data_IF_743889559551
#
_entry.id   IF_743889559551
#
_cell.length_a   1.000
_cell.length_b   1.000
_cell.length_c   1.000
_cell.angle_alpha   90.00
_cell.angle_beta   90.00
_cell.angle_gamma   90.00
#
_symmetry.space_group_name_H-M   'P 1'
#
loop_
_entity.id
_entity.type
_entity.pdbx_description
1 polymer ?
#
# COMPACT_ATOMS: atom_id res chain seq x y z
N UNK A 1 -5.54 18.39 6.55
CA UNK A 1 -4.37 17.90 6.29
C UNK A 1 -2.98 18.58 5.66
N UNK A 2 -3.65 19.85 4.80
CA UNK A 2 -2.01 20.47 4.57
C UNK A 2 -1.31 20.84 4.88
N UNK A 3 -1.49 21.77 6.69
CA UNK A 3 -0.58 22.22 7.39
C UNK A 3 -0.27 21.04 7.84
N UNK A 4 -0.36 19.67 8.14
CA UNK A 4 0.25 18.36 8.49
C UNK A 4 1.46 18.10 7.72
N UNK A 5 1.30 17.89 6.12
CA UNK A 5 1.49 17.38 5.40
C UNK A 5 2.54 17.86 4.22
N UNK A 6 2.64 19.35 4.14
CA UNK A 6 2.92 20.58 3.29
C UNK A 6 3.18 21.95 4.56
N UNK A 7 3.64 21.74 5.13
CA UNK A 7 3.99 23.11 6.21
C UNK A 7 4.59 24.32 5.37
N UNK A 8 4.48 25.24 5.19
CA UNK A 8 6.06 26.47 5.59
C UNK A 8 6.57 27.06 6.44
N UNK A 9 6.34 26.31 7.39
CA UNK A 9 6.70 26.94 8.74
C UNK A 9 6.29 26.09 9.56
N UNK A 10 7.55 25.14 10.34
CA UNK A 10 7.27 24.90 11.63
C UNK A 10 8.35 24.56 12.93
N UNK A 11 7.22 24.49 13.89
CA UNK A 11 7.95 24.34 15.24
C UNK A 11 8.39 23.24 16.58
N UNK A 12 9.18 22.77 16.30
CA UNK A 12 9.22 21.74 17.10
C UNK A 12 10.15 21.98 18.89
N UNK A 13 8.34 21.88 19.58
CA UNK A 13 8.76 21.83 20.79
C UNK A 13 9.15 20.93 21.80
N UNK A 14 10.10 20.91 22.44
CA UNK A 14 11.55 19.95 23.15
C UNK A 14 12.37 19.25 22.29
N UNK A 15 12.95 19.90 21.19
CA UNK A 15 14.36 19.34 20.40
C UNK A 15 15.49 18.82 21.15
N UNK A 16 15.38 17.73 20.92
CA UNK A 16 17.02 17.37 21.87
C UNK A 16 18.10 18.04 21.52
N UNK A 17 19.15 18.30 22.16
CA UNK A 17 20.77 19.13 21.68
C UNK A 17 21.41 17.66 21.85
N UNK A 18 20.87 16.05 21.56
CA UNK A 18 21.76 15.49 21.23
C UNK A 18 21.96 15.22 19.45
N UNK A 19 22.68 14.95 19.08
CA UNK A 19 22.97 14.74 17.77
C UNK A 19 23.96 13.42 17.08
N UNK A 20 23.87 12.89 16.36
CA UNK A 20 24.08 11.73 16.02
C UNK A 20 23.69 10.38 16.26
N UNK A 21 24.13 9.35 16.11
CA UNK A 21 23.75 7.63 16.34
C UNK A 21 22.92 7.75 17.43
N UNK A 22 21.93 7.31 17.65
CA UNK A 22 20.75 7.10 18.52
C UNK A 22 20.47 8.05 19.21
N UNK A 23 20.50 9.37 18.84
CA UNK A 23 19.73 10.61 18.83
C UNK A 23 17.99 11.03 18.90
N UNK A 24 17.78 10.33 18.20
CA UNK A 24 16.24 10.39 17.69
C UNK A 24 16.11 11.66 17.54
N UNK A 25 16.70 12.55 17.02
CA UNK A 25 16.57 14.23 17.05
C UNK A 25 15.71 14.41 15.72
N UNK A 26 14.45 14.85 15.96
CA UNK A 26 13.20 15.40 14.75
C UNK A 26 13.85 16.37 14.05
N UNK A 27 14.78 17.40 14.67
CA UNK A 27 15.15 18.48 13.67
C UNK A 27 16.24 17.93 12.92
N UNK A 28 17.59 17.52 13.56
CA UNK A 28 18.27 16.28 12.74
C UNK A 28 17.79 15.68 11.44
N UNK A 29 16.63 14.64 11.55
CA UNK A 29 16.06 14.34 10.37
C UNK A 29 15.19 15.03 9.69
N UNK A 30 14.65 15.61 9.96
CA UNK A 30 14.08 17.20 9.28
C UNK A 30 15.38 17.84 8.26
N UNK A 31 16.87 18.24 8.79
CA UNK A 31 17.46 18.79 8.24
C UNK A 31 17.72 17.83 6.81
N UNK A 32 18.32 16.17 7.09
CA UNK A 32 18.85 15.30 6.53
C UNK A 32 17.77 14.97 5.40
N UNK A 33 16.36 14.99 5.86
CA UNK A 33 15.53 14.48 4.66
C UNK A 33 14.89 15.86 3.58
N UNK A 34 15.95 17.00 3.81
CA UNK A 34 15.83 17.90 3.14
C UNK A 34 14.57 19.08 3.08
N UNK A 35 14.24 19.45 4.30
CA UNK A 35 13.35 19.90 4.28
C UNK A 35 13.16 21.45 4.16
N UNK A 36 12.79 22.52 3.65
CA UNK A 36 13.30 23.43 2.96
C UNK A 36 12.60 24.93 3.46
N UNK A 37 11.44 24.73 4.06
CA UNK A 37 10.42 25.63 4.64
C UNK A 37 10.99 26.13 6.34
N UNK A 38 10.54 27.04 7.12
CA UNK A 38 11.21 27.42 8.18
C UNK A 38 10.85 26.56 9.61
N UNK A 39 12.27 27.08 10.51
CA UNK A 39 12.23 25.57 11.58
C UNK A 39 12.12 26.61 12.60
N UNK A 40 11.62 26.01 13.71
CA UNK A 40 12.01 26.87 14.64
C UNK A 40 11.86 26.09 15.82
N UNK A 41 13.11 25.36 15.99
CA UNK A 41 13.45 24.81 17.30
C UNK A 41 12.58 25.90 18.69
N UNK A 42 12.33 25.23 19.59
CA UNK A 42 11.59 25.50 20.65
C UNK A 42 12.37 24.74 22.10
N UNK A 43 13.79 25.19 22.77
CA UNK A 43 14.11 24.24 24.00
C UNK A 43 14.53 26.10 24.77
N UNK A 44 14.10 25.96 25.96
CA UNK A 44 14.92 27.25 27.04
C UNK A 44 16.22 26.95 27.40
N UNK A 45 16.80 25.35 27.36
CA UNK A 45 18.06 25.35 27.42
C UNK A 45 19.13 25.52 26.55
N UNK A 46 18.77 25.85 25.16
CA UNK A 46 19.65 26.02 24.80
C UNK A 46 19.82 27.71 23.97
N UNK A 47 20.51 28.70 23.07
CA UNK A 47 20.83 28.73 21.94
C UNK A 47 20.48 28.92 20.98
N UNK A 48 21.37 27.72 20.47
CA UNK A 48 21.43 27.11 19.32
C UNK A 48 21.23 25.34 19.48
N UNK A 49 21.12 24.87 18.24
CA UNK A 49 20.63 23.37 17.80
C UNK A 49 21.12 23.29 16.70
N UNK A 50 22.22 22.85 16.19
CA UNK A 50 22.85 22.38 14.79
C UNK A 50 22.21 23.29 13.46
N UNK A 51 23.22 24.42 14.43
CA UNK A 51 23.53 25.92 13.56
C UNK A 51 21.48 26.18 13.45
N UNK A 52 20.85 26.18 14.20
CA UNK A 52 19.39 26.99 14.55
C UNK A 52 19.54 27.45 15.27
N UNK A 53 18.77 29.04 15.55
CA UNK A 53 19.05 29.45 16.74
C UNK A 53 17.38 28.82 17.00
N UNK A 54 17.51 28.95 18.38
CA UNK A 54 16.17 28.62 19.64
C UNK A 54 15.66 29.65 20.19
N UNK A 55 14.02 29.19 20.52
CA UNK A 55 13.69 29.78 21.36
C UNK A 55 13.04 29.41 22.41
N UNK A 56 12.99 30.12 23.68
CA UNK A 56 12.77 29.73 25.11
C UNK A 56 11.31 29.33 24.87
N UNK A 57 10.25 29.67 24.72
CA UNK A 57 8.52 29.85 24.57
C UNK A 57 8.38 29.86 22.73
N UNK A 58 7.35 29.19 22.45
CA UNK A 58 6.76 29.49 21.31
C UNK A 58 6.12 30.63 20.96
N UNK A 59 5.55 31.29 21.58
CA UNK A 59 5.11 32.34 22.04
C UNK A 59 6.02 33.36 21.59
N UNK A 60 7.04 33.37 21.33
CA UNK A 60 8.95 34.50 21.26
C UNK A 60 8.98 34.00 19.99
N UNK A 61 8.87 33.10 19.03
CA UNK A 61 8.79 33.25 17.51
C UNK A 61 7.99 34.39 17.06
N UNK A 62 7.10 35.09 17.24
CA UNK A 62 6.38 36.00 16.80
C UNK A 62 6.68 36.03 15.45
N UNK A 63 6.33 34.74 14.70
CA UNK A 63 5.85 34.35 13.02
C UNK A 63 4.91 33.69 12.85
N UNK A 64 4.39 33.69 11.57
CA UNK A 64 3.49 32.54 11.59
C UNK A 64 4.12 31.42 12.07
N UNK A 65 3.48 30.19 11.99
CA UNK A 65 3.66 28.94 12.84
C UNK A 65 2.43 27.92 11.71
N UNK A 66 2.73 27.23 10.52
CA UNK A 66 1.92 25.92 10.03
C UNK A 66 1.74 25.03 10.93
N UNK A 67 2.69 24.64 11.98
CA UNK A 67 2.79 23.05 12.32
C UNK A 67 3.76 22.97 13.33
N UNK A 68 3.01 22.93 14.81
CA UNK A 68 4.02 22.47 15.64
C UNK A 68 4.13 21.16 16.01
N UNK A 69 5.16 20.92 16.36
CA UNK A 69 5.42 18.96 16.79
C UNK A 69 6.22 19.15 18.02
N UNK A 70 5.30 18.70 18.99
CA UNK A 70 5.70 18.79 20.53
C UNK A 70 6.28 17.04 20.93
N UNK A 71 7.62 17.07 21.35
CA UNK A 71 8.45 15.52 21.68
C UNK A 71 8.91 16.12 23.11
N UNK A 72 7.81 15.91 23.84
CA UNK A 72 8.37 16.37 25.85
C UNK A 72 7.96 14.78 25.88
N UNK A 73 8.25 14.86 27.75
CA UNK A 73 7.25 13.95 28.36
C UNK A 73 5.87 14.27 28.47
N UNK A 74 5.17 13.09 28.59
CA UNK A 74 3.61 13.03 28.32
C UNK A 74 2.78 14.11 29.71
N UNK A 75 3.13 14.72 30.81
CA UNK A 75 3.25 15.18 31.72
C UNK A 75 3.49 16.87 31.11
N UNK A 76 4.15 17.34 30.56
CA UNK A 76 4.58 18.55 30.02
C UNK A 76 3.39 18.68 28.58
N UNK A 77 2.73 17.74 27.67
CA UNK A 77 2.60 17.83 26.29
C UNK A 77 0.95 19.04 26.78
N UNK A 78 0.46 18.64 27.97
CA UNK A 78 -0.98 19.56 27.28
C UNK A 78 -0.41 21.32 27.96
N UNK A 79 0.32 21.30 28.84
CA UNK A 79 1.22 22.82 28.66
C UNK A 79 1.56 23.41 27.72
N UNK A 80 2.18 22.26 26.86
CA UNK A 80 2.54 22.92 25.60
C UNK A 80 1.65 22.98 24.34
N UNK A 81 0.48 22.24 24.68
CA UNK A 81 -0.25 22.10 23.88
C UNK A 81 -1.08 23.56 23.84
N UNK A 82 -1.13 24.37 25.08
CA UNK A 82 -1.93 25.54 25.58
C UNK A 82 -0.99 26.88 24.38
N UNK A 83 0.43 26.73 24.96
CA UNK A 83 1.23 27.38 24.71
C UNK A 83 1.17 27.79 22.90
N UNK A 84 0.85 26.28 22.38
CA UNK A 84 0.90 26.13 20.64
C UNK A 84 -0.25 26.82 20.50
N UNK A 85 -1.16 27.07 20.99
CA UNK A 85 -2.85 27.39 20.64
C UNK A 85 -2.67 29.20 20.72
N UNK A 86 -1.84 29.57 22.07
CA UNK A 86 -1.83 30.93 22.22
C UNK A 86 -1.15 31.38 21.20
N UNK A 87 -0.13 31.01 20.99
CA UNK A 87 1.18 31.37 19.17
C UNK A 87 0.32 31.45 17.87
N UNK A 88 -1.42 30.95 18.33
CA UNK A 88 -1.92 30.65 16.63
C UNK A 88 -1.68 29.88 16.10
N UNK A 89 -1.07 28.33 16.77
CA UNK A 89 -0.91 27.15 15.81
C UNK A 89 -2.29 26.29 15.86
N UNK A 90 -2.63 25.66 14.48
CA UNK A 90 -4.10 25.44 14.59
C UNK A 90 -3.52 23.72 14.00
N UNK A 91 -2.65 22.97 14.17
CA UNK A 91 -2.32 22.11 13.24
C UNK A 91 -1.30 21.35 14.27
N UNK A 92 -1.18 20.54 15.39
CA UNK A 92 0.55 19.88 16.19
C UNK A 92 -0.07 18.32 16.07
N UNK A 93 1.48 18.19 15.81
CA UNK A 93 1.68 16.66 15.74
C UNK A 93 2.24 16.62 17.72
N UNK A 94 1.72 15.34 18.12
CA UNK A 94 2.40 15.13 19.43
C UNK A 94 3.00 13.72 19.12
N UNK A 95 4.38 13.71 19.49
CA UNK A 95 4.94 12.52 18.83
C UNK A 95 4.95 11.51 20.41
N UNK A 96 5.02 12.07 21.63
CA UNK A 96 5.25 11.72 23.20
C UNK A 96 4.02 10.37 23.16
N UNK A 97 4.58 9.47 23.39
CA UNK A 97 4.04 8.00 24.30
C UNK A 97 3.21 7.83 25.55
N UNK A 98 2.56 7.32 25.86
CA UNK A 98 1.41 7.26 27.36
C UNK A 98 0.65 7.91 27.62
N UNK A 99 -0.40 8.12 26.67
CA UNK A 99 -1.92 8.71 26.82
C UNK A 99 -2.85 7.38 26.69
N UNK A 100 -3.60 7.10 25.66
CA UNK A 100 -4.69 6.16 25.47
C UNK A 100 -3.72 4.89 25.81
N UNK A 101 -2.69 4.54 25.24
CA UNK A 101 -1.92 3.41 25.03
C UNK A 101 -0.90 3.16 26.55
N UNK A 102 -1.40 3.70 27.73
CA UNK A 102 -0.53 3.39 29.06
C UNK A 102 -1.71 2.98 29.98
N UNK A 103 -2.16 4.43 30.64
CA UNK A 103 -3.06 4.08 31.55
C UNK A 103 -3.90 4.87 32.27
N UNK A 104 -4.98 5.07 32.80
CA UNK A 104 -6.09 5.66 32.95
C UNK A 104 -5.74 7.26 33.38
N UNK A 105 -4.43 7.64 33.66
CA UNK A 105 -4.11 8.90 33.70
C UNK A 105 -3.70 9.45 32.26
N UNK A 106 -3.20 9.08 31.94
CA UNK A 106 -2.87 8.99 30.16
C UNK A 106 -4.00 9.27 29.49
N UNK A 107 -5.21 8.37 29.71
CA UNK A 107 -6.35 8.08 28.83
C UNK A 107 -7.15 10.02 29.61
N UNK A 108 -6.74 10.27 30.89
CA UNK A 108 -7.47 11.30 31.29
C UNK A 108 -6.78 12.59 30.46
N UNK A 109 -5.59 12.61 30.51
CA UNK A 109 -4.59 13.62 29.92
C UNK A 109 -4.63 13.85 28.46
N UNK A 110 -5.17 12.65 27.56
CA UNK A 110 -5.43 12.73 26.07
C UNK A 110 -6.77 13.15 25.60
N UNK A 111 -7.73 13.02 26.67
CA UNK A 111 -9.27 13.36 26.74
C UNK A 111 -9.03 14.87 26.80
N UNK A 112 -8.48 15.17 28.22
CA UNK A 112 -8.27 16.97 27.99
C UNK A 112 -7.70 17.81 27.17
N UNK A 113 -6.57 17.01 26.56
CA UNK A 113 -6.41 17.69 25.67
C UNK A 113 -6.85 17.92 23.90
N UNK A 114 -7.66 16.62 23.57
CA UNK A 114 -8.46 16.27 22.55
C UNK A 114 -9.72 17.74 22.98
N UNK A 115 -9.91 17.78 23.63
CA UNK A 115 -11.14 18.89 24.32
C UNK A 115 -10.49 20.22 24.14
N UNK A 116 -9.80 20.78 24.66
CA UNK A 116 -9.08 21.83 24.92
C UNK A 116 -8.70 22.49 23.19
N UNK A 117 -8.17 21.57 21.96
CA UNK A 117 -7.93 21.78 21.09
C UNK A 117 -8.98 21.84 20.18
N UNK A 118 -10.37 21.16 20.39
CA UNK A 118 -11.59 21.08 19.89
C UNK A 118 -12.01 22.61 20.21
N UNK A 119 -12.52 23.09 21.21
CA UNK A 119 -12.89 24.68 21.69
C UNK A 119 -11.32 25.76 21.25
N UNK A 120 -10.49 25.21 21.12
CA UNK A 120 -9.97 26.30 20.23
C UNK A 120 -9.57 26.24 18.74
N UNK A 121 -10.36 25.23 18.06
CA UNK A 121 -10.51 25.26 16.86
C UNK A 121 -8.33 24.48 16.13
N UNK A 122 -8.46 23.63 17.32
CA UNK A 122 -6.42 22.99 16.71
C UNK A 122 -7.17 21.61 16.50
N UNK A 123 -6.41 21.24 15.56
CA UNK A 123 -6.30 19.79 14.99
C UNK A 123 -4.60 19.05 16.10
N UNK A 124 -5.07 17.81 16.20
CA UNK A 124 -3.84 17.16 16.58
C UNK A 124 -3.80 15.94 16.08
N UNK A 125 -2.60 15.57 15.45
CA UNK A 125 -2.25 14.30 15.04
C UNK A 125 -1.74 13.40 16.34
N UNK A 126 -1.64 11.87 16.03
CA UNK A 126 -1.34 11.18 17.22
C UNK A 126 -2.22 11.23 18.41
N UNK A 127 -1.53 10.70 19.79
CA UNK A 127 -0.34 11.12 20.28
C UNK A 127 0.39 9.74 19.66
N UNK A 128 1.78 9.52 20.52
CA UNK A 128 2.36 8.22 20.36
C UNK A 128 2.51 7.99 18.63
N UNK A 129 2.97 8.94 17.68
CA UNK A 129 3.32 8.62 16.31
C UNK A 129 4.71 9.58 16.09
N UNK A 130 5.41 8.84 15.09
CA UNK A 130 6.08 9.40 14.30
C UNK A 130 5.89 10.38 13.37
N UNK A 131 4.80 10.96 13.17
CA UNK A 131 3.71 12.04 12.35
C UNK A 131 3.66 11.37 10.76
N UNK A 132 4.49 12.33 9.90
CA UNK A 132 4.44 12.71 8.26
C UNK A 132 5.58 12.49 8.00
N UNK A 133 5.25 11.88 6.51
CA UNK A 133 6.32 11.98 5.70
C UNK A 133 5.86 12.44 4.40
N UNK A 134 6.76 12.88 3.57
CA UNK A 134 6.36 14.02 2.34
C UNK A 134 7.32 14.06 1.14
N UNK A 135 7.78 12.76 1.11
CA UNK A 135 9.20 12.65 -0.64
C UNK A 135 8.59 13.57 -1.34
N UNK A 136 8.00 14.46 -1.83
CA UNK A 136 7.80 15.21 -2.52
C UNK A 136 8.30 17.15 -2.78
N UNK A 137 7.46 17.42 -1.18
CA UNK A 137 7.87 18.58 -0.29
C UNK A 137 9.28 18.15 0.83
N UNK A 138 10.05 17.42 0.67
CA UNK A 138 10.52 16.79 1.47
C UNK A 138 10.79 17.14 3.01
N UNK A 139 9.68 16.55 3.36
CA UNK A 139 9.20 17.18 4.79
C UNK A 139 8.87 15.68 5.69
N UNK A 140 9.47 16.09 6.52
CA UNK A 140 9.51 14.95 7.69
C UNK A 140 9.21 15.15 9.11
N UNK A 141 8.31 14.76 9.86
CA UNK A 141 8.44 14.87 11.36
C UNK A 141 8.97 13.17 12.30
N UNK A 142 9.79 12.59 11.36
CA UNK A 142 10.22 11.33 12.10
C UNK A 142 10.87 11.86 12.56
N UNK A 143 11.04 10.78 13.99
CA UNK A 143 12.56 10.93 15.01
C UNK A 143 13.30 9.59 14.63
N UNK A 144 13.08 8.75 13.80
CA UNK A 144 13.64 7.69 13.14
C UNK A 144 14.27 8.27 11.89
N UNK A 145 15.32 8.16 11.25
CA UNK A 145 16.01 8.38 9.68
C UNK A 145 15.14 7.79 8.69
N UNK A 146 14.69 8.35 7.96
CA UNK A 146 13.95 8.19 6.82
C UNK A 146 14.67 8.69 5.64
N UNK A 147 14.12 7.70 4.21
CA UNK A 147 14.79 8.26 2.87
C UNK A 147 13.79 8.81 2.12
N UNK A 148 13.66 10.33 1.36
CA UNK A 148 12.60 10.87 0.58
C UNK A 148 12.40 9.83 -0.77
N UNK A 149 11.50 9.54 -1.01
CA UNK A 149 11.35 9.09 -2.23
C UNK A 149 9.79 9.71 -2.63
N UNK A 150 10.58 9.97 -4.27
CA UNK A 150 9.04 10.18 -4.57
C UNK A 150 8.38 9.43 -5.53
N UNK A 151 7.37 8.85 -4.92
CA UNK A 151 6.75 7.40 -5.23
C UNK A 151 4.85 7.74 -5.36
N UNK A 152 4.06 7.41 -6.34
CA UNK A 152 2.79 7.73 -6.09
C UNK A 152 1.94 6.54 -5.02
N UNK A 153 2.54 6.02 -4.51
CA UNK A 153 2.29 5.18 -3.17
C UNK A 153 1.96 6.15 -1.98
N UNK A 154 1.23 6.25 -1.32
CA UNK A 154 0.67 6.82 -0.10
C UNK A 154 0.50 5.68 1.30
N UNK A 155 1.45 6.10 2.28
CA UNK A 155 1.01 4.81 3.60
C UNK A 155 -0.17 5.43 4.90
N UNK A 156 -1.12 5.12 5.16
CA UNK A 156 -1.75 5.40 6.43
C UNK A 156 -1.65 4.68 7.36
N UNK A 157 -0.94 4.33 8.65
CA UNK A 157 -0.57 3.24 9.84
C UNK A 157 -1.30 4.33 10.84
N UNK A 158 -1.28 3.25 11.64
CA UNK A 158 -1.32 3.31 13.15
C UNK A 158 -0.60 3.21 13.75
N UNK A 159 0.75 2.28 13.53
CA UNK A 159 2.25 1.86 14.72
C UNK A 159 2.90 2.73 13.44
N UNK A 160 3.91 3.70 14.65
CA UNK A 160 5.03 4.14 13.92
C UNK A 160 6.24 3.50 13.59
N UNK A 161 6.98 2.59 14.72
CA UNK A 161 7.91 1.93 14.19
C UNK A 161 7.67 0.85 12.94
N UNK A 162 6.61 0.72 12.79
CA UNK A 162 5.73 -0.10 11.65
C UNK A 162 5.72 0.35 10.50
N UNK A 163 5.86 1.93 10.38
CA UNK A 163 5.97 3.09 9.33
C UNK A 163 7.62 2.88 9.25
N UNK A 164 8.44 3.12 9.60
CA UNK A 164 10.04 2.93 8.73
C UNK A 164 9.95 1.67 7.99
N UNK A 165 9.44 0.20 8.19
CA UNK A 165 9.69 -0.79 7.30
C UNK A 165 8.56 -0.39 6.35
N UNK A 166 8.00 0.62 6.43
CA UNK A 166 6.64 0.57 5.12
C UNK A 166 7.49 0.34 3.90
N UNK A 167 8.53 0.72 3.06
CA UNK A 167 9.65 0.11 2.34
C UNK A 167 9.26 -1.10 1.78
N UNK A 168 9.59 -1.76 2.83
CA UNK A 168 9.53 -3.57 2.79
C UNK A 168 8.33 -4.09 2.35
N UNK A 169 7.13 -3.61 2.73
CA UNK A 169 5.65 -4.01 2.45
C UNK A 169 5.13 -2.98 1.08
N UNK A 170 5.67 -2.00 1.31
CA UNK A 170 4.65 -1.24 -0.01
C UNK A 170 5.73 -1.09 -1.14
N UNK A 171 7.31 -1.31 -0.86
CA UNK A 171 8.25 -0.59 -2.25
C UNK A 171 8.35 1.30 -1.67
N UNK A 172 9.02 1.78 -2.00
CA UNK A 172 9.16 3.31 -2.11
C UNK A 172 7.72 4.20 -2.01
N UNK A 173 7.79 4.58 -0.04
CA UNK A 173 6.53 5.24 -0.32
C UNK A 173 7.05 6.58 -0.56
N UNK A 174 5.59 7.52 -0.75
CA UNK A 174 5.94 8.95 -1.50
C UNK A 174 5.74 9.69 -0.40
N UNK A 175 4.44 9.73 0.02
CA UNK A 175 3.69 10.50 1.34
C UNK A 175 3.24 9.07 2.28
N UNK A 176 3.18 9.56 3.58
CA UNK A 176 2.80 8.61 4.51
C UNK A 176 2.14 9.12 6.08
N UNK A 177 1.52 9.02 6.58
CA UNK A 177 0.73 9.34 7.96
C UNK A 177 0.61 8.20 8.98
N UNK A 178 1.53 8.30 10.09
CA UNK A 178 0.97 7.55 11.18
C UNK A 178 0.48 8.16 12.24
N UNK A 179 -1.07 7.89 12.53
CA UNK A 179 -1.73 8.02 13.28
C UNK A 179 -1.46 7.86 14.67
N UNK A 180 -0.69 6.90 15.40
CA UNK A 180 -0.75 6.56 16.59
C UNK A 180 -1.68 6.52 17.19
N UNK A 181 -1.97 7.27 18.05
CA UNK A 181 -3.07 7.03 18.47
C UNK A 181 -4.55 7.41 18.14
N UNK A 182 -4.28 7.93 17.08
CA UNK A 182 -5.72 8.62 16.15
C UNK A 182 -7.05 9.10 16.97
N UNK A 183 -6.28 10.00 18.01
CA UNK A 183 -7.32 10.97 19.00
C UNK A 183 -8.01 12.40 18.74
N UNK A 184 -7.40 13.07 17.10
CA UNK A 184 -8.40 13.01 16.80
C UNK A 184 -8.78 13.23 14.89
N UNK A 185 -6.92 13.14 14.84
CA UNK A 185 -6.86 13.30 13.39
C UNK A 185 -6.82 11.31 12.79
N UNK A 186 -7.88 10.70 12.23
CA UNK A 186 -8.12 9.61 12.11
C UNK A 186 -7.80 9.06 10.44
N UNK A 187 -8.29 7.69 10.52
CA UNK A 187 -8.17 7.23 8.69
C UNK A 187 -8.92 8.36 7.83
N UNK A 188 -9.89 8.71 8.15
CA UNK A 188 -11.18 9.54 7.23
C UNK A 188 -10.23 10.95 7.13
N UNK A 189 -9.31 11.43 7.75
CA UNK A 189 -9.27 12.82 7.42
C UNK A 189 -7.67 12.43 6.96
N UNK A 190 -7.04 11.46 6.80
CA UNK A 190 -5.98 10.52 6.15
C UNK A 190 -6.26 10.47 5.05
N UNK A 191 -7.38 9.57 4.30
CA UNK A 191 -7.81 9.36 3.24
C UNK A 191 -8.24 10.46 2.10
N UNK A 192 -9.16 11.45 3.31
CA UNK A 192 -9.61 12.63 2.64
C UNK A 192 -8.50 13.13 1.80
N UNK A 193 -7.33 13.63 2.24
CA UNK A 193 -6.59 13.59 1.60
C UNK A 193 -5.58 13.06 0.63
N UNK A 194 -5.20 11.87 1.07
CA UNK A 194 -4.40 11.35 -0.16
C UNK A 194 -5.55 11.05 -1.31
N UNK A 195 -6.79 10.75 -0.89
CA UNK A 195 -7.86 10.90 -2.03
C UNK A 195 -7.90 11.77 -2.60
N UNK A 196 -7.93 13.06 -2.65
CA UNK A 196 -7.35 14.28 -3.47
C UNK A 196 -6.22 14.72 -3.75
N UNK A 197 -5.52 14.06 -3.51
CA UNK A 197 -3.60 14.15 -3.66
C UNK A 197 -3.04 14.03 -5.55
N UNK A 198 -3.05 14.74 -6.06
CA UNK A 198 -2.42 14.43 -7.37
C UNK A 198 -1.07 13.70 -7.33
N UNK A 199 -0.59 13.74 -6.68
CA UNK A 199 0.53 12.93 -6.26
C UNK A 199 0.90 11.38 -6.13
N UNK A 200 -0.32 11.53 -5.14
CA UNK A 200 -1.06 9.93 -4.96
C UNK A 200 -1.84 9.14 -6.10
N UNK A 201 -1.47 7.99 -6.11
CA UNK A 201 -2.24 7.15 -7.64
C UNK A 201 -2.63 5.87 -6.11
N UNK A 202 -2.08 5.58 -5.46
CA UNK A 202 -2.47 4.13 -4.78
C UNK A 202 -2.40 4.54 -3.33
N UNK A 203 -3.32 3.71 -2.44
CA UNK A 203 -3.24 4.25 -0.94
C UNK A 203 -2.98 2.83 0.02
N UNK A 204 -1.87 2.74 0.36
CA UNK A 204 -2.15 1.43 1.40
C UNK A 204 -2.52 1.95 3.22
N UNK A 205 -2.82 0.81 3.58
CA UNK A 205 -3.68 1.55 4.73
C UNK A 205 -3.31 -0.02 5.64
N UNK A 206 -2.43 0.61 6.58
CA UNK A 206 -1.86 -0.45 7.77
C UNK A 206 -3.34 -0.12 9.08
N UNK A 207 -3.90 -1.04 9.48
CA UNK A 207 -5.10 -0.96 10.31
C UNK A 207 -5.65 -1.63 11.59
N UNK A 208 -5.06 -1.17 12.72
CA UNK A 208 -5.94 -1.94 13.89
C UNK A 208 -6.95 -1.74 14.24
N UNK A 209 -7.13 -0.86 14.89
CA UNK A 209 -8.68 -0.34 15.18
C UNK A 209 -9.40 1.06 13.86
N UNK A 210 -10.95 0.96 13.79
CA UNK A 210 -11.40 1.77 13.17
C UNK A 210 -12.04 2.69 14.04
N UNK A 211 -11.93 3.77 14.36
CA UNK A 211 -13.18 4.83 14.83
C UNK A 211 -13.69 5.20 13.59
N UNK A 212 -14.76 5.82 13.95
CA UNK A 212 -15.72 6.31 12.70
C UNK A 212 -16.11 5.64 11.38
N UNK A 213 -16.08 4.55 11.56
CA UNK A 213 -16.03 3.78 10.85
C UNK A 213 -17.12 3.83 9.40
N UNK A 214 -18.19 4.50 9.65
CA UNK A 214 -19.06 5.15 8.80
C UNK A 214 -18.85 5.71 7.99
N UNK A 215 -18.46 7.13 8.22
CA UNK A 215 -17.75 8.04 7.67
C UNK A 215 -16.60 7.71 6.60
N UNK A 216 -15.70 7.03 7.33
CA UNK A 216 -14.42 6.09 6.65
C UNK A 216 -14.80 5.38 5.79
N UNK A 217 -16.23 4.68 5.66
CA UNK A 217 -16.80 3.66 4.89
C UNK A 217 -17.48 4.82 3.47
N UNK A 218 -17.61 5.74 4.25
CA UNK A 218 -18.83 6.22 2.70
C UNK A 218 -17.59 7.24 2.23
N UNK A 219 -16.31 7.34 2.52
CA UNK A 219 -15.40 8.13 1.59
C UNK A 219 -14.44 7.22 1.04
N UNK A 220 -14.39 5.94 1.84
CA UNK A 220 -13.72 5.45 0.98
C UNK A 220 -14.35 4.52 -0.53
N UNK A 221 -15.42 4.40 -0.38
CA UNK A 221 -16.45 4.24 -1.51
C UNK A 221 -16.35 4.89 -2.87
N UNK A 222 -15.98 6.29 -2.66
CA UNK A 222 -16.14 7.30 -3.38
C UNK A 222 -14.31 7.44 -3.92
N UNK A 223 -13.35 7.28 -3.25
CA UNK A 223 -11.71 7.47 -3.46
C UNK A 223 -11.41 5.97 -3.99
N UNK A 224 -11.76 4.61 -3.72
CA UNK A 224 -11.84 4.14 -4.58
C UNK A 224 -12.06 3.89 -6.05
N UNK A 225 -13.17 4.72 -6.22
CA UNK A 225 -13.06 4.75 -7.56
C UNK A 225 -12.20 4.98 -8.67
N UNK A 226 -11.45 5.90 -8.01
CA UNK A 226 -10.37 6.87 -8.70
C UNK A 226 -9.08 6.26 -8.47
N UNK A 227 -9.13 5.83 -6.93
CA UNK A 227 -8.09 5.29 -6.44
C UNK A 227 -7.34 4.09 -5.73
N UNK A 228 -6.82 2.87 -6.14
CA UNK A 228 -7.05 1.50 -5.42
C UNK A 228 -6.60 2.07 -3.80
N UNK A 229 -7.39 1.03 -2.83
CA UNK A 229 -7.13 1.53 -1.30
C UNK A 229 -7.07 0.13 -1.37
N UNK A 230 -5.82 -0.55 -0.78
CA UNK A 230 -5.21 -1.58 -0.18
C UNK A 230 -5.34 -1.52 1.13
N UNK A 231 -5.92 -2.72 2.00
CA UNK A 231 -5.94 -2.00 3.68
C UNK A 231 -5.70 -3.87 4.00
N UNK A 232 -4.41 -3.66 4.57
CA UNK A 232 -4.18 -4.48 5.67
C UNK A 232 -4.83 -4.73 6.83
N UNK A 233 -5.70 -5.16 7.69
CA UNK A 233 -6.42 -5.22 8.85
C UNK A 233 -6.26 -6.51 9.56
N UNK A 234 -5.35 -5.84 10.81
CA UNK A 234 -4.48 -6.58 11.78
C UNK A 234 -5.58 -7.16 12.61
N UNK A 235 -5.04 -7.81 13.81
CA UNK A 235 -6.31 -8.60 14.65
C UNK A 235 -7.43 -9.17 14.31
N UNK A 236 -6.94 -10.09 13.87
CA UNK A 236 -7.51 -11.49 12.87
C UNK A 236 -7.81 -12.35 14.06
N UNK A 237 -7.14 -13.06 14.75
CA UNK A 237 -7.36 -14.06 15.92
C UNK A 237 -7.95 -13.44 17.32
N UNK A 238 -8.38 -13.57 17.73
CA UNK A 238 -8.83 -13.22 19.05
C UNK A 238 -7.64 -12.91 20.03
N UNK A 239 -6.48 -13.75 20.12
CA UNK A 239 -4.83 -13.13 20.62
C UNK A 239 -4.52 -11.83 19.55
N UNK A 240 -4.69 -12.15 18.58
CA UNK A 240 -4.18 -10.32 17.48
C UNK A 240 -5.06 -9.63 18.38
N UNK A 241 -6.18 -9.78 18.18
CA UNK A 241 -7.44 -8.43 18.82
C UNK A 241 -6.96 -8.04 19.80
N UNK A 242 -6.78 -8.92 21.07
CA UNK A 242 -6.25 -8.53 22.22
C UNK A 242 -5.22 -7.42 22.31
N UNK A 243 -4.27 -8.06 21.70
CA UNK A 243 -2.72 -7.27 21.60
C UNK A 243 -2.92 -5.82 20.90
N UNK A 244 -3.50 -5.99 19.84
CA UNK A 244 -4.14 -4.97 19.00
C UNK A 244 -4.83 -4.00 20.09
N UNK A 245 -5.71 -3.68 20.79
CA UNK A 245 -6.41 -3.31 21.81
C UNK A 245 -5.40 -3.01 23.19
N UNK A 246 -4.50 -3.84 23.16
CA UNK A 246 -3.61 -3.12 24.43
C UNK A 246 -2.94 -1.96 23.91
N UNK A 247 -2.40 -2.08 22.71
CA UNK A 247 -1.20 -1.52 22.09
C UNK A 247 -2.04 -0.14 21.52
N UNK A 248 -2.92 -0.47 21.02
CA UNK A 248 -3.63 1.74 20.10
C UNK A 248 -4.27 1.88 21.24
N UNK A 249 -5.20 1.14 22.65
CA UNK A 249 -6.08 1.88 23.49
C UNK A 249 -7.22 1.97 22.54
N UNK A 250 -7.44 1.49 21.60
CA UNK A 250 -8.79 1.54 20.96
C UNK A 250 -9.43 0.29 20.99
N UNK A 251 -10.56 0.09 21.05
CA UNK A 251 -11.31 -1.23 21.22
C UNK A 251 -11.45 -2.03 19.50
N UNK A 252 -10.65 -2.86 20.06
CA UNK A 252 -10.38 -3.96 18.39
C UNK A 252 -12.12 -4.58 18.08
N UNK A 253 -12.70 -3.90 16.83
CA UNK A 253 -13.84 -4.15 16.58
C UNK A 253 -13.28 -5.32 15.90
N UNK A 254 -14.67 -6.87 15.90
CA UNK A 254 -14.96 -7.59 15.09
C UNK A 254 -14.24 -7.32 13.47
N UNK A 255 -12.88 -8.22 13.38
CA UNK A 255 -12.53 -8.28 12.67
C UNK A 255 -13.43 -8.64 11.02
N UNK A 256 -14.22 -9.98 11.54
CA UNK A 256 -14.91 -10.48 10.31
C UNK A 256 -16.03 -9.09 9.77
N UNK A 257 -16.46 -8.28 10.53
CA UNK A 257 -17.53 -7.12 10.49
C UNK A 257 -16.66 -5.77 9.71
N UNK A 258 -15.58 -5.87 10.06
CA UNK A 258 -15.12 -4.78 10.10
C UNK A 258 -14.18 -5.08 8.47
N UNK A 259 -13.68 -6.13 8.17
CA UNK A 259 -13.14 -6.82 6.77
C UNK A 259 -14.27 -6.27 6.00
N UNK A 260 -15.60 -6.89 5.97
CA UNK A 260 -16.43 -7.05 5.36
C UNK A 260 -17.20 -5.55 4.88
N UNK A 261 -16.95 -5.12 5.99
CA UNK A 261 -17.66 -3.81 5.49
C UNK A 261 -16.38 -2.81 4.56
N UNK A 262 -15.07 -2.84 4.84
CA UNK A 262 -14.09 -2.49 3.98
C UNK A 262 -14.21 -3.00 2.46
N UNK A 263 -14.19 -4.06 2.38
CA UNK A 263 -14.89 -4.89 1.41
C UNK A 263 -15.86 -4.35 0.45
N UNK A 264 -16.95 -4.47 1.02
CA UNK A 264 -18.67 -3.80 0.32
C UNK A 264 -18.24 -2.07 0.38
N UNK A 265 -17.26 -1.60 0.73
CA UNK A 265 -17.19 -0.12 0.28
C UNK A 265 -15.73 -0.37 -0.59
N UNK A 266 -15.70 -1.27 -1.24
CA UNK A 266 -14.51 -1.32 -2.39
C UNK A 266 -12.97 -1.22 -2.06
N UNK A 267 -12.92 -1.39 -0.86
CA UNK A 267 -11.05 -1.53 -0.23
C UNK A 267 -10.35 -2.64 -0.81
N UNK A 268 -9.29 -3.12 -1.31
CA UNK A 268 -8.58 -3.99 -1.20
C UNK A 268 -8.18 -4.98 -0.25
N UNK A 269 -9.02 -5.50 0.41
CA UNK A 269 -8.55 -6.05 1.84
C UNK A 269 -7.78 -7.55 1.62
N UNK A 270 -6.76 -7.18 2.01
CA UNK A 270 -5.07 -8.35 2.21
C UNK A 270 -5.58 -9.27 3.40
N UNK A 271 -5.51 -10.70 3.38
CA UNK A 271 -5.24 -11.37 4.53
C UNK A 271 -4.45 -11.62 4.90
N UNK A 272 -2.91 -11.33 4.25
CA UNK A 272 -1.65 -11.58 4.93
C UNK A 272 -0.88 -10.44 4.70
N UNK A 273 0.00 -10.05 5.68
CA UNK A 273 1.24 -9.01 5.68
C UNK A 273 1.87 -8.95 4.39
N UNK A 274 2.25 -10.38 4.38
CA UNK A 274 3.32 -10.19 2.80
C UNK A 274 2.53 -10.49 1.26
N UNK A 275 1.24 -10.41 1.43
CA UNK A 275 0.73 -9.84 0.10
C UNK A 275 0.77 -8.73 0.00
N UNK A 276 0.98 -7.32 0.93
CA UNK A 276 1.13 -6.03 0.21
C UNK A 276 1.67 -5.61 -0.28
N UNK A 277 3.06 -5.90 -0.49
CA UNK A 277 3.87 -5.53 -1.51
C UNK A 277 3.88 -5.89 -3.17
N UNK A 278 3.14 -7.28 -3.09
CA UNK A 278 2.95 -7.94 -4.18
C UNK A 278 1.29 -7.15 -4.72
N UNK A 279 0.81 -6.75 -3.87
CA UNK A 279 -0.70 -6.01 -4.16
C UNK A 279 -0.42 -4.50 -5.27
N UNK A 280 0.71 -3.72 -4.35
CA UNK A 280 1.19 -2.44 -4.81
C UNK A 280 2.14 -2.61 -5.62
N UNK A 281 2.89 -3.89 -5.94
CA UNK A 281 3.52 -3.63 -7.30
C UNK A 281 2.45 -3.99 -8.63
N UNK A 282 1.30 -4.92 -8.06
CA UNK A 282 0.33 -5.45 -9.44
C UNK A 282 -0.61 -4.41 -9.98
N UNK A 283 -1.01 -3.41 -9.09
CA UNK A 283 -2.11 -2.36 -9.19
C UNK A 283 -1.35 -0.79 -9.62
N UNK A 284 0.22 -1.24 -9.39
CA UNK A 284 0.87 0.38 -10.05
C UNK A 284 0.95 -0.25 -11.43
N UNK A 285 1.37 -1.43 -11.44
CA UNK A 285 1.69 -2.29 -13.25
C UNK A 285 0.42 -2.04 -14.08
N UNK A 286 -0.07 -2.80 -13.70
CA UNK A 286 -1.04 -3.00 -14.63
C UNK A 286 -2.32 -2.25 -14.65
N UNK A 287 -3.40 -1.96 -15.77
CA UNK A 287 -4.69 -1.76 -15.36
C UNK A 287 -5.67 -2.80 -15.00
N UNK A 288 -6.87 -2.30 -14.68
CA UNK A 288 -7.70 -3.31 -14.34
C UNK A 288 -8.08 -4.49 -14.99
N UNK A 289 -8.09 -5.98 -14.28
CA UNK A 289 -8.60 -7.02 -15.40
C UNK A 289 -10.05 -6.48 -15.82
N UNK A 290 -10.59 -7.16 -17.35
CA UNK A 290 -12.30 -6.81 -17.56
C UNK A 290 -13.32 -7.85 -17.28
N UNK A 291 -12.53 -9.19 -17.00
CA UNK A 291 -13.28 -10.18 -16.50
C UNK A 291 -12.28 -11.36 -16.15
N UNK A 292 -12.81 -12.73 -15.67
CA UNK A 292 -12.19 -13.47 -14.62
C UNK A 292 -12.18 -14.55 -15.65
N UNK A 293 -11.30 -14.64 -16.93
CA UNK A 293 -11.24 -15.68 -17.78
C UNK A 293 -9.53 -15.34 -18.01
N UNK A 294 -8.91 -16.37 -17.46
CA UNK A 294 -7.30 -16.61 -17.01
C UNK A 294 -6.53 -17.62 -18.31
N UNK A 295 -5.69 -17.45 -19.20
CA UNK A 295 -5.06 -18.03 -19.63
C UNK A 295 -3.89 -18.26 -19.04
N UNK A 296 -3.55 -19.89 -19.24
CA UNK A 296 -2.38 -20.64 -18.40
C UNK A 296 -1.58 -20.86 -19.35
N UNK A 297 0.01 -20.32 -19.35
CA UNK A 297 1.10 -21.04 -20.27
C UNK A 297 1.48 -21.75 -19.40
N UNK A 298 2.01 -22.98 -19.76
CA UNK A 298 2.79 -23.84 -18.33
C UNK A 298 3.96 -25.24 -19.34
N UNK A 299 4.75 -25.43 -18.95
CA UNK A 299 6.15 -26.26 -19.24
C UNK A 299 5.36 -27.33 -18.84
N UNK A 300 4.07 -27.54 -17.75
CA UNK A 300 4.00 -28.88 -17.28
C UNK A 300 2.45 -28.92 -16.67
N UNK A 301 1.70 -30.29 -16.90
CA UNK A 301 0.55 -30.37 -16.55
C UNK A 301 0.09 -30.12 -15.23
N UNK A 302 1.25 -30.52 -14.16
CA UNK A 302 1.02 -30.37 -12.46
C UNK A 302 0.98 -29.01 -12.51
N UNK A 303 1.58 -27.39 -13.07
CA UNK A 303 1.31 -26.37 -12.93
C UNK A 303 -0.12 -25.75 -13.40
N UNK A 304 -0.55 -26.55 -14.49
CA UNK A 304 -1.92 -25.98 -15.54
C UNK A 304 -2.95 -26.43 -14.06
N UNK A 305 -2.81 -27.37 -13.58
CA UNK A 305 -3.40 -28.50 -12.27
C UNK A 305 -3.63 -26.78 -10.92
N UNK A 306 -2.35 -26.66 -9.98
CA UNK A 306 -2.21 -25.96 -9.71
C UNK A 306 -3.14 -24.48 -9.49
N UNK A 307 -2.54 -24.18 -10.93
CA UNK A 307 -3.35 -22.55 -11.58
C UNK A 307 -4.43 -22.70 -11.68
N UNK A 308 -5.28 -23.70 -12.18
CA UNK A 308 -6.75 -23.85 -12.15
C UNK A 308 -7.42 -24.06 -10.75
N UNK A 309 -6.78 -25.00 -9.72
CA UNK A 309 -7.43 -24.89 -8.40
C UNK A 309 -7.54 -23.13 -7.82
N UNK A 310 -6.00 -22.42 -7.90
CA UNK A 310 -6.19 -21.34 -7.16
C UNK A 310 -7.05 -20.39 -8.06
N UNK A 311 -6.95 -20.54 -9.21
CA UNK A 311 -7.87 -19.51 -9.84
C UNK A 311 -9.27 -19.21 -9.53
N UNK A 312 -9.73 -21.13 -9.14
CA UNK A 312 -11.08 -21.21 -8.89
C UNK A 312 -11.33 -20.61 -7.29
N UNK A 313 -10.23 -20.59 -6.56
CA UNK A 313 -10.57 -20.03 -4.97
C UNK A 313 -10.56 -18.88 -5.19
N UNK A 314 -10.12 -17.91 -6.15
CA UNK A 314 -10.14 -16.33 -5.93
C UNK A 314 -11.41 -15.95 -7.25
N UNK A 315 -12.33 -16.66 -7.40
CA UNK A 315 -13.24 -16.30 -8.60
C UNK A 315 -12.72 -16.04 -9.47
N UNK A 316 -11.96 -16.78 -10.25
CA UNK A 316 -11.67 -16.33 -11.52
C UNK A 316 -11.63 -18.02 -12.17
N UNK A 317 -11.86 -17.93 -13.26
CA UNK A 317 -11.42 -19.26 -13.86
C UNK A 317 -10.63 -19.32 -15.04
N UNK A 318 -10.07 -21.00 -15.41
CA UNK A 318 -9.41 -20.92 -16.92
C UNK A 318 -10.67 -20.53 -18.38
N UNK A 319 -9.71 -19.43 -18.96
CA UNK A 319 -10.56 -18.87 -20.00
C UNK A 319 -10.49 -20.14 -21.11
N UNK A 320 -11.75 -20.51 -21.89
CA UNK A 320 -12.42 -20.91 -22.82
C UNK A 320 -11.33 -20.24 -24.30
N UNK A 321 -10.56 -20.67 -24.49
CA UNK A 321 -10.01 -20.69 -25.97
C UNK A 321 -10.49 -20.09 -26.85
N UNK A 322 -10.34 -19.16 -27.99
CA UNK A 322 -11.16 -19.64 -29.25
C UNK A 322 -10.65 -20.55 -30.17
N UNK A 323 -11.56 -20.59 -31.15
CA UNK A 323 -10.98 -21.84 -32.68
C UNK A 323 -9.74 -20.72 -33.45
N UNK A 324 -9.60 -19.66 -33.55
CA UNK A 324 -8.31 -18.93 -34.22
C UNK A 324 -7.32 -18.82 -33.21
N UNK A 325 -7.29 -18.93 -31.81
CA UNK A 325 -6.45 -19.33 -30.96
C UNK A 325 -5.61 -20.76 -30.93
N UNK A 326 -6.57 -22.03 -30.40
CA UNK A 326 -6.11 -23.25 -31.10
C UNK A 326 -5.75 -23.75 -32.16
N UNK A 327 -6.42 -23.38 -33.47
CA UNK A 327 -5.68 -23.50 -34.54
C UNK A 327 -4.16 -22.70 -34.88
N UNK A 328 -3.80 -21.47 -33.99
CA UNK A 328 -2.27 -20.86 -34.35
C UNK A 328 -1.57 -21.66 -33.51
N UNK A 329 -2.21 -22.47 -32.08
CA UNK A 329 -1.29 -23.05 -31.47
C UNK A 329 -0.94 -24.41 -32.14
N UNK A 330 -2.24 -24.86 -32.70
CA UNK A 330 -2.14 -26.31 -33.13
C UNK A 330 -1.27 -26.34 -34.63
N UNK A 331 -0.50 -25.62 -34.92
CA UNK A 331 0.49 -25.54 -36.15
C UNK A 331 1.77 -25.51 -35.31
N UNK A 332 1.85 -25.35 -34.05
CA UNK A 332 3.32 -25.82 -33.42
C UNK A 332 2.98 -27.04 -32.81
N UNK A 333 2.29 -27.91 -32.45
CA UNK A 333 1.86 -28.53 -31.76
C UNK A 333 1.53 -29.79 -31.85
N UNK A 334 2.09 -31.17 -31.32
CA UNK A 334 1.72 -32.77 -31.97
C UNK A 334 0.26 -32.71 -32.21
N UNK A 335 -0.45 -33.21 -33.38
CA UNK A 335 -1.74 -33.36 -33.80
C UNK A 335 -2.45 -34.32 -32.76
N UNK A 336 -1.63 -34.65 -31.88
CA UNK A 336 -1.99 -36.20 -31.03
C UNK A 336 -2.84 -35.58 -29.51
N UNK A 337 -2.11 -34.30 -29.36
CA UNK A 337 -2.51 -33.44 -28.43
C UNK A 337 -3.79 -32.63 -28.12
N UNK A 338 -4.38 -33.13 -27.16
CA UNK A 338 -5.50 -32.19 -27.02
C UNK A 338 -4.86 -30.43 -26.86
N UNK A 339 -5.62 -29.62 -27.25
CA UNK A 339 -4.94 -28.33 -27.16
C UNK A 339 -6.18 -27.58 -26.34
N UNK A 340 -6.01 -26.94 -24.77
CA UNK A 340 -7.33 -25.97 -24.17
C UNK A 340 -6.30 -25.25 -23.17
N UNK A 341 -6.91 -24.65 -22.32
CA UNK A 341 -6.34 -24.04 -21.52
C UNK A 341 -6.29 -24.65 -19.99
N UNK A 342 -5.68 -25.66 -19.17
CA UNK A 342 -4.41 -24.69 -19.05
C UNK A 342 -3.58 -25.24 -20.52
N UNK A 343 -2.80 -23.95 -21.18
CA UNK A 343 -1.89 -24.61 -21.99
C UNK A 343 -1.04 -25.52 -22.01
N UNK A 344 -0.71 -26.48 -21.65
CA UNK A 344 0.88 -27.45 -21.65
C UNK A 344 1.53 -27.16 -22.73
N UNK A 345 2.36 -26.81 -23.39
CA UNK A 345 3.22 -26.71 -23.81
C UNK A 345 4.36 -27.82 -23.82
N UNK A 346 5.02 -28.29 -23.19
CA UNK A 346 6.07 -28.91 -23.46
C UNK A 346 6.07 -29.89 -24.35
N UNK A 347 4.93 -30.96 -24.90
CA UNK A 347 5.19 -31.51 -26.13
C UNK A 347 5.45 -30.83 -27.42
N UNK A 348 4.91 -29.62 -27.60
CA UNK A 348 5.48 -28.84 -28.69
C UNK A 348 6.52 -28.32 -28.64
N UNK A 349 7.11 -28.02 -27.28
CA UNK A 349 8.34 -27.52 -27.25
C UNK A 349 9.44 -28.43 -27.65
N UNK A 350 9.23 -29.73 -27.53
CA UNK A 350 10.43 -30.65 -27.80
C UNK A 350 10.38 -31.04 -29.28
N UNK A 351 9.24 -30.26 -30.25
CA UNK A 351 9.35 -30.47 -31.79
C UNK A 351 9.87 -29.38 -31.79
N UNK A 352 9.75 -28.24 -31.63
CA UNK A 352 9.94 -26.74 -32.05
C UNK A 352 11.17 -25.46 -31.05
N UNK A 353 10.97 -26.02 -30.16
CA UNK A 353 12.17 -25.72 -29.06
C UNK A 353 11.18 -24.59 -28.67
N UNK A 354 11.70 -23.81 -27.21
CA UNK A 354 10.85 -23.56 -26.15
C UNK A 354 11.02 -22.28 -26.21
N UNK A 355 11.65 -21.39 -26.76
CA UNK A 355 11.64 -19.73 -27.15
C UNK A 355 10.19 -19.62 -27.85
N UNK A 356 10.54 -20.26 -29.29
CA UNK A 356 9.32 -20.35 -30.27
C UNK A 356 7.96 -20.65 -30.05
N UNK A 357 8.20 -21.72 -29.29
CA UNK A 357 6.68 -22.32 -28.57
C UNK A 357 5.87 -20.71 -27.96
N UNK A 358 6.87 -20.97 -26.99
CA UNK A 358 6.23 -20.08 -25.60
C UNK A 358 5.98 -18.59 -26.58
N UNK A 359 6.65 -18.02 -27.01
CA UNK A 359 6.42 -16.91 -27.93
C UNK A 359 5.38 -17.17 -28.48
N UNK A 360 5.14 -17.85 -29.29
CA UNK A 360 3.71 -18.08 -30.21
C UNK A 360 2.43 -18.38 -29.51
N UNK A 361 2.62 -19.70 -28.04
CA UNK A 361 1.28 -19.75 -27.40
C UNK A 361 0.92 -18.32 -26.96
N UNK A 362 1.97 -17.17 -25.87
CA UNK A 362 1.64 -16.23 -25.36
C UNK A 362 0.73 -14.97 -26.59
N UNK A 363 1.76 -15.27 -27.61
CA UNK A 363 1.40 -14.42 -28.86
C UNK A 363 -0.67 -14.77 -28.92
N UNK A 364 -1.17 -15.60 -29.06
CA UNK A 364 -2.04 -16.02 -29.48
C UNK A 364 -3.18 -15.66 -28.23
N UNK A 365 -2.58 -16.00 -27.29
CA UNK A 365 -3.73 -15.76 -26.28
C UNK A 365 -3.55 -14.31 -25.60
N UNK A 366 -2.99 -13.72 -25.95
CA UNK A 366 -3.00 -12.26 -25.81
C UNK A 366 -3.74 -11.46 -26.81
N UNK A 367 -3.82 -12.30 -27.76
CA UNK A 367 -4.70 -11.73 -29.31
C UNK A 367 -6.38 -12.01 -28.85
N UNK A 368 -6.65 -13.00 -27.95
CA UNK A 368 -7.87 -13.66 -27.75
C UNK A 368 -8.71 -12.95 -27.16
N UNK A 369 -10.29 -13.11 -27.73
CA UNK A 369 -10.87 -11.92 -27.02
C UNK A 369 -11.59 -12.84 -25.76
N UNK A 370 -11.61 -14.24 -25.72
CA UNK A 370 -12.05 -14.75 -24.50
C UNK A 370 -11.09 -15.03 -23.20
N UNK A 371 -10.06 -14.53 -23.36
CA UNK A 371 -9.07 -14.01 -22.54
C UNK A 371 -9.03 -12.57 -22.18
N UNK A 372 -8.99 -12.21 -20.84
CA UNK A 372 -8.64 -11.38 -19.84
C UNK A 372 -7.45 -10.99 -19.07
N UNK A 373 -6.57 -12.41 -19.02
CA UNK A 373 -5.51 -12.08 -17.68
C UNK A 373 -5.25 -13.58 -18.28
N UNK A 374 -3.40 -13.47 -18.37
CA UNK A 374 -2.31 -14.55 -18.69
C UNK A 374 -1.66 -14.82 -17.25
N UNK A 375 -1.56 -15.74 -16.88
CA UNK A 375 -0.68 -16.49 -15.86
C UNK A 375 0.36 -17.17 -16.62
N UNK A 376 2.26 -16.88 -16.98
CA UNK A 376 2.74 -17.57 -17.72
C UNK A 376 3.35 -18.49 -16.19
N UNK A 377 3.78 -19.82 -16.26
CA UNK A 377 4.41 -20.47 -15.48
C UNK A 377 5.75 -20.97 -16.30
N UNK A 378 6.87 -20.28 -15.87
CA UNK A 378 8.55 -20.29 -16.33
C UNK A 378 9.07 -20.97 -15.29
N UNK A 379 10.30 -21.72 -16.08
CA UNK A 379 11.06 -22.62 -15.39
C UNK A 379 12.66 -21.11 -15.64
N UNK A 380 13.16 -21.13 -14.58
CA UNK A 380 14.53 -20.87 -13.74
C UNK A 380 16.01 -21.51 -14.00
N UNK A 381 16.46 -21.89 -14.80
CA UNK A 381 17.80 -22.55 -14.94
C UNK A 381 18.92 -21.22 -13.97
N UNK A 382 19.86 -21.99 -13.39
CA UNK A 382 20.78 -21.15 -13.42
C UNK A 382 21.63 -21.98 -13.35
N UNK A 383 22.50 -23.11 -14.39
CA UNK A 383 23.55 -23.63 -15.00
C UNK A 383 23.21 -23.06 -16.39
N UNK A 384 24.63 -22.87 -17.26
CA UNK A 384 24.93 -22.14 -18.35
C UNK A 384 23.95 -23.29 -19.31
N UNK A 385 24.40 -24.38 -19.63
CA UNK A 385 24.00 -25.38 -20.35
C UNK A 385 22.25 -25.94 -20.81
N UNK A 386 21.81 -25.07 -19.28
CA UNK A 386 20.01 -24.99 -19.19
C UNK A 386 19.53 -23.12 -19.54
N UNK A 387 20.33 -22.56 -19.94
CA UNK A 387 20.02 -21.20 -20.27
C UNK A 387 18.85 -20.96 -21.15
N UNK A 388 19.06 -21.78 -22.11
CA UNK A 388 17.95 -22.12 -23.04
C UNK A 388 16.59 -22.45 -22.76
N UNK A 389 15.93 -22.41 -21.24
CA UNK A 389 15.47 -22.38 -20.79
C UNK A 389 14.31 -21.34 -20.11
N UNK A 390 15.03 -19.73 -19.96
CA UNK A 390 14.92 -18.67 -19.73
C UNK A 390 14.20 -18.60 -21.13
N UNK A 391 12.95 -17.97 -20.46
CA UNK A 391 12.22 -17.32 -21.55
C UNK A 391 11.68 -15.93 -21.68
N UNK A 392 12.68 -15.18 -20.55
CA UNK A 392 12.50 -13.48 -20.09
C UNK A 392 12.47 -12.91 -20.98
N UNK A 393 13.65 -13.02 -22.46
CA UNK A 393 14.01 -11.90 -23.73
C UNK A 393 12.00 -12.35 -24.05
N UNK A 394 12.16 -13.49 -24.69
CA UNK A 394 10.68 -13.40 -25.62
C UNK A 394 9.48 -13.20 -24.37
N UNK A 395 9.55 -13.74 -23.85
CA UNK A 395 8.04 -13.23 -22.97
C UNK A 395 7.95 -11.39 -23.17
N UNK A 396 9.15 -11.00 -22.54
CA UNK A 396 9.51 -9.31 -22.81
C UNK A 396 9.24 -8.60 -24.12
N UNK A 397 9.87 -9.40 -25.18
CA UNK A 397 9.61 -9.17 -26.33
C UNK A 397 7.67 -9.03 -26.89
N UNK A 398 7.34 -10.15 -26.56
CA UNK A 398 5.59 -10.34 -26.96
C UNK A 398 4.76 -9.71 -26.19
N UNK A 399 5.32 -9.25 -24.85
CA UNK A 399 4.05 -8.61 -23.98
C UNK A 399 4.33 -6.99 -24.32
N UNK A 400 3.41 -6.80 -24.54
CA UNK A 400 2.63 -5.56 -25.13
C UNK A 400 3.19 -4.46 -23.74
N UNK A 401 3.13 -2.99 -23.57
CA UNK A 401 3.57 -2.45 -22.49
C UNK A 401 2.30 -2.46 -21.55
N UNK A 402 1.68 -0.89 -21.47
CA UNK A 402 0.75 -0.97 -20.53
C UNK A 402 -0.63 -1.89 -21.50
N UNK A 403 -0.53 -2.65 -21.87
CA UNK A 403 -1.62 -3.33 -22.30
C UNK A 403 -2.94 -3.18 -21.01
N UNK A 404 -4.23 -3.42 -22.08
CA UNK A 404 -5.43 -4.02 -21.26
C UNK A 404 -5.40 -5.46 -20.61
N UNK A 405 -4.40 -6.76 -21.09
CA UNK A 405 -4.18 -7.89 -20.38
C UNK A 405 -3.31 -8.04 -19.42
N UNK A 406 -3.44 -8.09 -18.48
CA UNK A 406 -2.02 -8.13 -17.35
C UNK A 406 -1.61 -9.45 -17.66
N UNK A 407 -0.21 -9.65 -17.54
CA UNK A 407 0.75 -10.93 -17.84
C UNK A 407 1.12 -10.84 -16.74
N UNK A 408 1.24 -11.83 -15.60
CA UNK A 408 1.69 -12.08 -14.76
C UNK A 408 2.64 -13.06 -14.49
N UNK A 409 3.67 -13.82 -13.95
CA UNK A 409 4.53 -14.62 -13.85
C UNK A 409 4.84 -15.18 -12.40
N UNK A 410 4.87 -16.46 -13.06
CA UNK A 410 5.59 -17.67 -11.75
C UNK A 410 6.95 -17.67 -12.02
N UNK A 411 8.31 -17.48 -11.45
CA UNK A 411 8.89 -18.81 -11.60
C UNK A 411 9.65 -19.58 -11.46
N UNK A 412 9.73 -21.09 -11.41
CA UNK A 412 10.31 -22.28 -10.18
C UNK A 412 11.85 -22.56 -11.03
N UNK A 413 12.45 -22.87 -10.34
CA UNK A 413 13.95 -23.17 -10.01
C UNK A 413 14.97 -22.34 -9.55
N UNK A 414 16.17 -22.93 -9.61
CA UNK A 414 17.55 -22.54 -8.96
C UNK A 414 17.24 -21.21 -9.16
N UNK A 415 17.12 -20.40 -10.22
CA UNK A 415 17.38 -19.04 -11.22
C UNK A 415 17.20 -17.87 -10.73
N UNK A 416 15.94 -18.13 -9.93
CA UNK A 416 14.50 -17.07 -9.55
C UNK A 416 15.39 -15.80 -9.63
N UNK A 417 16.19 -15.58 -8.76
CA UNK A 417 16.43 -14.09 -8.33
C UNK A 417 17.36 -13.29 -9.38
N UNK A 418 17.88 -14.15 -10.48
CA UNK A 418 18.75 -13.58 -11.61
C UNK A 418 17.45 -13.75 -12.82
N UNK A 419 16.45 -14.28 -12.89
CA UNK A 419 15.54 -14.30 -14.45
C UNK A 419 14.45 -13.67 -13.81
N UNK A 420 14.31 -13.31 -12.69
CA UNK A 420 13.16 -12.62 -12.08
C UNK A 420 13.64 -10.85 -12.84
N UNK A 421 14.84 -10.61 -12.50
CA UNK A 421 15.28 -9.43 -12.70
C UNK A 421 15.12 -9.08 -14.06
N UNK A 422 15.47 -9.89 -14.99
CA UNK A 422 15.39 -9.77 -16.36
C UNK A 422 13.61 -9.46 -16.85
N UNK A 423 13.16 -10.76 -16.58
CA UNK A 423 11.43 -10.28 -16.72
C UNK A 423 11.04 -8.49 -16.32
N UNK A 424 11.12 -8.25 -15.22
CA UNK A 424 11.08 -7.19 -14.41
C UNK A 424 11.89 -6.07 -14.89
N UNK A 425 12.65 -6.17 -15.92
CA UNK A 425 13.52 -4.99 -16.84
C UNK A 425 12.57 -3.88 -17.26
N UNK A 426 12.14 -4.14 -18.04
CA UNK A 426 10.69 -2.98 -18.70
C UNK A 426 9.53 -2.61 -17.80
N UNK A 427 10.27 -3.26 -16.80
CA UNK A 427 8.21 -2.82 -16.24
C UNK A 427 7.13 -2.76 -16.61
N UNK A 428 7.02 -3.97 -17.45
CA UNK A 428 5.65 -4.66 -17.79
C UNK A 428 4.80 -5.77 -17.19
N UNK A 429 6.08 -6.55 -16.26
CA UNK A 429 5.85 -8.00 -15.86
C UNK A 429 6.23 -7.92 -14.77
N UNK A 430 5.61 -8.30 -13.91
CA UNK A 430 5.19 -8.72 -12.30
C UNK A 430 6.03 -10.37 -12.35
N UNK A 431 6.58 -10.48 -11.14
CA UNK A 431 6.95 -12.22 -11.50
C UNK A 431 6.56 -12.14 -9.76
N UNK A 432 6.35 -13.65 -9.31
CA UNK A 432 5.67 -13.87 -7.90
C UNK A 432 6.22 -15.17 -7.76
N UNK A 433 6.21 -15.10 -6.51
CA UNK A 433 7.19 -16.28 -5.81
C UNK A 433 5.91 -17.59 -6.00
N UNK A 434 4.79 -17.77 -5.65
CA UNK A 434 4.00 -18.65 -6.48
C UNK A 434 2.68 -18.15 -7.26
N UNK A 435 2.42 -19.77 -7.35
CA UNK A 435 0.70 -19.44 -8.72
C UNK A 435 -0.64 -18.50 -7.35
N UNK A 436 -0.41 -18.91 -6.26
CA UNK A 436 -1.15 -18.43 -5.57
C UNK A 436 -0.87 -16.76 -5.43
N UNK A 437 0.20 -16.41 -5.71
CA UNK A 437 0.47 -14.90 -5.21
C UNK A 437 -0.28 -14.28 -6.86
N UNK A 438 0.51 -14.88 -7.86
CA UNK A 438 0.27 -14.32 -9.31
C UNK A 438 -1.22 -14.37 -9.00
N UNK A 439 -2.21 -15.66 -8.94
CA UNK A 439 -3.66 -15.38 -9.00
C UNK A 439 -4.50 -14.68 -8.23
N UNK A 440 -3.76 -13.94 -6.72
CA UNK A 440 -4.20 -13.03 -6.19
C UNK A 440 -4.11 -11.46 -6.93
N UNK A 441 -3.05 -11.61 -7.48
CA UNK A 441 -2.70 -10.65 -7.94
C UNK A 441 -3.77 -10.02 -9.09
N UNK A 442 -4.51 -11.06 -10.11
CA UNK A 442 -4.79 -11.07 -10.98
C UNK A 442 -6.39 -10.50 -10.57
N UNK A 443 -6.83 -11.13 -9.71
CA UNK A 443 -7.85 -11.50 -8.50
C UNK A 443 -8.18 -9.80 -8.12
N UNK A 444 -7.18 -8.94 -7.64
CA UNK A 444 -7.12 -7.77 -7.40
C UNK A 444 -7.22 -6.79 -8.68
N UNK A 445 -7.24 -6.78 -9.93
CA UNK A 445 -7.29 -6.52 -10.70
C UNK A 445 -8.47 -6.51 -11.47
N UNK A 446 -9.26 -7.58 -11.65
CA UNK A 446 -10.59 -7.88 -11.45
C UNK A 446 -11.20 -7.22 -11.01
N UNK A 447 -11.23 -7.37 -9.39
CA UNK A 447 -11.71 -6.78 -8.10
C UNK A 447 -12.20 -5.34 -8.61
N UNK A 448 -10.68 -4.93 -9.04
CA UNK A 448 -10.34 -3.46 -9.30
C UNK A 448 -11.21 -2.66 -10.36
N UNK A 449 -11.88 -3.48 -11.47
CA UNK A 449 -12.59 -3.80 -12.64
C UNK A 449 -13.64 -3.20 -12.20
N UNK A 450 -14.31 -4.58 -11.53
CA UNK A 450 -15.72 -4.23 -10.74
C UNK A 450 -16.22 -3.57 -10.30
N UNK A 451 -15.16 -2.44 -9.67
CA UNK A 451 -15.41 -1.20 -8.64
C UNK A 451 -15.52 -0.10 -9.95
N UNK A 452 -14.85 0.08 -10.56
CA UNK A 452 -14.55 0.96 -12.01
C UNK A 452 -16.17 0.85 -12.72
N UNK A 453 -16.58 0.02 -13.18
CA UNK A 453 -17.50 -0.24 -13.99
C UNK A 453 -18.87 0.16 -13.24
N UNK A 454 -19.64 0.85 -13.14
CA UNK A 454 -21.13 0.82 -12.20
C UNK A 454 -21.72 -0.34 -13.51
N UNK A 455 -21.64 -1.43 -12.52
CA UNK A 455 -22.79 -2.42 -12.41
C UNK A 455 -23.96 -1.77 -12.23
N UNK A 456 -25.12 -1.59 -13.04
CA UNK A 456 -26.31 -1.55 -12.56
C UNK A 456 -26.88 -2.48 -11.68
N UNK A 457 -26.77 -2.42 -10.94
CA UNK A 457 -27.50 -2.79 -9.67
C UNK A 457 -28.89 -3.00 -9.64
N UNK A 458 -29.40 -4.12 -10.05
CA UNK A 458 -30.75 -4.46 -10.11
C UNK A 458 -31.81 -3.77 -9.40
N UNK A 459 -32.81 -2.68 -10.20
CA UNK A 459 -33.71 -2.90 -10.13
C UNK A 459 -34.63 -4.06 -10.10
N UNK A 460 -34.96 -4.40 -8.83
CA UNK A 460 -35.79 -5.75 -8.27
C UNK A 460 -37.16 -5.26 -9.42
N UNK A 461 -37.17 -6.21 -10.71
CA UNK A 461 -38.84 -5.91 -11.41
C UNK A 461 -39.21 -6.59 -10.22
N UNK A 462 -40.07 -6.14 -9.26
CA UNK A 462 -41.72 -7.04 -9.69
C UNK A 462 -42.09 -7.34 -10.60
N UNK A 463 -42.16 -8.46 -10.88
CA UNK A 463 -43.02 -9.48 -12.04
C UNK A 463 -44.56 -9.47 -11.12
N UNK A 464 -45.08 -8.78 -11.03
CA UNK A 464 -46.62 -9.13 -10.68
C UNK A 464 -47.29 -9.32 -12.19
N UNK A 465 -47.77 -10.46 -12.01
CA UNK A 465 -48.58 -10.95 -13.00
C UNK A 465 -49.79 -12.10 -12.23
N UNK A 466 -50.90 -11.48 -12.68
CA UNK A 466 -52.14 -12.68 -12.08
C UNK A 466 -51.91 -14.12 -12.50
#
# INVERSE_FOLDING_TARGET
MKHFMEPESVAIVGVSRKSGAGSFNLLENMLRFGYRGKIFPVNPAAGEILGIPTYADIRDIGRKIDLAVISLPREKVPARLRECMAAGVRAVIVVSQGFSDADERGKRLQREMVTAARENGVRILGPNTLGVINGFSRFTTSFMPLTPHMSPVSVICQSGVFFVGAGSFTGPVGKGIDLGNGCDIGFRDALEYFGSDPDTRLIAIHMEGLTEGRSFLSLAERVVREKPVVVYKTGQSDGGARAAASHSGAMAGDYRVCRDALRQAGALVLDRDGDMRDAIRTLRRYAPMKGNRVAVITPTGAGGIMAGDALERRGLRLAALSESSIHSISRISPGWMPLGNPLDIWPAVMRKGLQSVYGAALAAVLEDPGVDGILCICIAPDLPDFAFLDVSEVVNRVVPGKGEKPVVVWLYGPGVAGISRKFEADEKIVVYRSIEKAVMALSLLFMRHRLMSPSRMMTGGTDETD
#
